data_IF_313914226298
#
_entry.id   IF_313914226298
#
_cell.length_a   1.000
_cell.length_b   1.000
_cell.length_c   1.000
_cell.angle_alpha   90.00
_cell.angle_beta   90.00
_cell.angle_gamma   90.00
#
_symmetry.space_group_name_H-M   'P 1'
#
loop_
_entity.id
_entity.type
_entity.pdbx_description
1 polymer ?
#
# COMPACT_ATOMS: atom_id res chain seq x y z
N UNK A 1 -17.49 -14.11 12.81
CA UNK A 1 -16.81 -14.49 11.70
C UNK A 1 -15.84 -15.82 11.23
N UNK A 2 -16.39 -15.85 9.75
CA UNK A 2 -15.50 -17.49 9.71
C UNK A 2 -14.34 -17.64 10.03
N UNK A 3 -13.93 -18.62 10.22
CA UNK A 3 -11.92 -19.25 10.38
C UNK A 3 -11.63 -19.21 9.09
N UNK A 4 -10.49 -18.66 8.82
CA UNK A 4 -9.41 -19.33 7.71
C UNK A 4 -8.82 -19.81 8.02
N UNK A 5 -8.38 -21.19 7.64
CA UNK A 5 -7.83 -21.99 7.93
C UNK A 5 -6.62 -22.19 6.90
N UNK A 6 -5.38 -23.53 7.70
CA UNK A 6 -4.52 -23.37 6.45
C UNK A 6 -3.60 -22.18 6.21
N UNK A 7 -3.40 -21.08 6.48
CA UNK A 7 -3.21 -19.48 6.14
C UNK A 7 -1.57 -19.83 6.55
N UNK A 8 -0.54 -19.63 5.38
CA UNK A 8 1.01 -19.65 5.78
C UNK A 8 1.46 -18.40 5.35
N UNK A 9 1.00 -17.93 4.47
CA UNK A 9 1.28 -16.36 4.20
C UNK A 9 0.19 -15.37 4.20
N UNK A 10 0.79 -14.01 4.57
CA UNK A 10 -0.56 -12.99 4.88
C UNK A 10 0.06 -11.80 4.00
N UNK A 11 -0.18 -10.91 3.07
CA UNK A 11 0.20 -9.95 2.04
C UNK A 11 -0.33 -8.79 2.80
N UNK A 12 0.56 -7.98 3.51
CA UNK A 12 -0.30 -6.47 3.66
C UNK A 12 -0.01 -5.33 1.78
N UNK A 13 -0.80 -4.71 1.95
CA UNK A 13 -0.35 -3.29 0.76
C UNK A 13 0.45 -2.30 1.92
N UNK A 14 0.64 -1.23 1.80
CA UNK A 14 1.13 -0.48 2.56
C UNK A 14 0.48 1.21 2.66
N UNK A 15 0.58 1.81 1.69
CA UNK A 15 -0.34 3.00 1.91
C UNK A 15 -1.88 3.05 1.53
N UNK A 16 -2.37 3.58 3.19
CA UNK A 16 -3.81 3.07 3.04
C UNK A 16 -4.02 2.21 3.99
N UNK A 17 -3.21 1.11 3.78
CA UNK A 17 -3.09 -0.45 4.41
C UNK A 17 -2.32 -0.12 5.55
N UNK A 18 -1.05 -0.78 5.87
CA UNK A 18 -0.35 -0.06 7.10
C UNK A 18 -0.53 1.23 7.11
N UNK A 19 -0.39 1.92 6.80
CA UNK A 19 -0.29 3.40 7.56
C UNK A 19 -1.42 4.51 6.45
N UNK A 20 -2.19 4.83 7.44
CA UNK A 20 -2.84 6.06 6.69
C UNK A 20 -2.15 7.35 6.02
N UNK A 21 -1.92 7.50 4.94
CA UNK A 21 -0.69 8.61 4.24
C UNK A 21 -1.32 9.32 2.95
N UNK A 22 -2.48 9.21 2.69
CA UNK A 22 -3.29 10.07 1.76
C UNK A 22 -3.34 10.95 1.55
N UNK A 23 -3.49 11.55 2.73
CA UNK A 23 -3.15 12.99 3.22
C UNK A 23 -1.79 13.39 2.86
N UNK A 24 -1.22 12.90 3.48
CA UNK A 24 0.53 13.20 3.25
C UNK A 24 0.62 13.06 1.55
N UNK A 25 0.23 12.17 0.77
CA UNK A 25 0.59 12.39 -0.65
C UNK A 25 -0.33 13.66 -1.17
N UNK A 26 -1.47 13.93 -0.73
CA UNK A 26 -2.16 15.08 -1.64
C UNK A 26 -1.13 16.42 -0.93
N UNK A 27 -0.65 16.72 0.38
CA UNK A 27 -0.10 18.02 0.67
C UNK A 27 1.05 17.94 -0.33
N UNK A 28 2.29 16.43 -0.33
CA UNK A 28 3.60 16.65 -0.90
C UNK A 28 3.18 16.83 -2.60
N UNK A 29 2.20 16.78 -2.93
CA UNK A 29 1.47 16.56 -4.34
C UNK A 29 1.61 18.10 -4.62
N UNK A 30 0.71 18.80 -3.78
CA UNK A 30 0.22 20.27 -3.89
C UNK A 30 1.54 21.04 -3.47
N UNK A 31 2.51 21.17 -2.28
CA UNK A 31 3.73 21.73 -1.90
C UNK A 31 4.41 21.92 -3.35
N UNK A 32 4.77 20.68 -4.04
CA UNK A 32 5.79 20.60 -5.13
C UNK A 32 5.14 20.67 -6.25
N UNK A 33 4.06 21.04 -6.39
CA UNK A 33 3.49 21.52 -7.38
C UNK A 33 3.57 22.90 -7.77
N UNK A 34 3.34 23.68 -6.57
CA UNK A 34 3.23 25.40 -6.06
C UNK A 34 4.74 24.79 -6.38
N UNK A 35 5.69 24.54 -5.62
CA UNK A 35 7.29 24.61 -5.83
C UNK A 35 7.85 25.04 -7.41
N UNK A 36 6.85 24.53 -8.10
CA UNK A 36 7.56 24.49 -9.61
C UNK A 36 6.56 25.22 -10.90
N UNK A 37 5.65 25.91 -9.39
CA UNK A 37 4.77 27.32 -10.70
C UNK A 37 3.21 26.28 -11.58
N UNK A 38 3.03 25.01 -10.97
CA UNK A 38 1.99 24.62 -11.14
C UNK A 38 0.98 25.25 -10.13
N UNK A 39 0.35 26.65 -10.16
CA UNK A 39 -0.59 27.48 -9.71
C UNK A 39 -1.99 26.95 -10.37
N UNK A 40 -3.08 25.78 -10.02
CA UNK A 40 -4.46 25.85 -10.42
C UNK A 40 -4.81 24.33 -9.99
N UNK A 41 -5.81 23.74 -10.22
CA UNK A 41 -6.48 22.75 -9.91
C UNK A 41 -5.82 21.39 -10.57
N UNK A 42 -5.30 20.76 -9.62
CA UNK A 42 -4.11 19.90 -9.98
C UNK A 42 -5.42 18.29 -10.44
N UNK A 43 -6.37 18.37 -10.17
CA UNK A 43 -7.37 17.25 -10.19
C UNK A 43 -6.50 15.71 -9.55
N UNK A 44 -6.26 15.77 -8.02
CA UNK A 44 -5.61 15.32 -7.38
C UNK A 44 -6.72 13.98 -7.25
N UNK A 45 -7.85 14.09 -7.07
CA UNK A 45 -9.08 12.89 -7.39
C UNK A 45 -9.17 12.01 -8.25
N UNK A 46 -8.49 12.74 -9.84
CA UNK A 46 -8.76 12.32 -10.83
C UNK A 46 -7.14 10.92 -10.82
N UNK A 47 -6.25 10.81 -9.73
CA UNK A 47 -5.17 10.22 -9.59
C UNK A 47 -5.38 8.89 -8.65
N UNK A 48 -5.89 9.75 -7.42
CA UNK A 48 -6.40 8.14 -6.56
C UNK A 48 -5.76 7.11 -7.24
N UNK A 49 -4.77 6.31 -6.61
CA UNK A 49 -4.63 5.03 -6.88
C UNK A 49 -3.83 4.57 -8.10
N UNK A 50 -3.71 5.82 -9.02
CA UNK A 50 -2.60 5.75 -9.75
C UNK A 50 -1.04 6.09 -9.95
N UNK A 51 -0.77 5.52 -10.64
CA UNK A 51 0.88 5.64 -11.02
C UNK A 51 1.27 7.31 -10.17
N UNK A 52 2.24 8.14 -9.18
CA UNK A 52 2.72 9.14 -9.13
C UNK A 52 3.33 9.51 -10.35
N UNK A 53 4.17 8.79 -11.24
CA UNK A 53 4.52 9.19 -12.61
C UNK A 53 3.52 9.96 -13.54
N UNK A 54 2.48 9.03 -13.42
CA UNK A 54 1.34 9.53 -14.37
C UNK A 54 0.59 10.98 -14.04
N UNK A 55 0.67 11.25 -12.59
CA UNK A 55 -0.09 12.45 -11.46
C UNK A 55 1.02 13.22 -12.39
N UNK A 56 2.55 13.35 -12.10
CA UNK A 56 3.56 14.32 -12.48
C UNK A 56 3.87 14.77 -13.99
N UNK A 57 3.39 13.57 -14.60
CA UNK A 57 3.51 14.03 -15.91
C UNK A 57 2.33 14.89 -16.83
N UNK A 58 1.02 14.26 -16.28
CA UNK A 58 -0.32 15.28 -16.10
C UNK A 58 0.03 16.77 -15.92
N UNK A 59 0.27 16.96 -14.45
CA UNK A 59 0.76 18.28 -14.18
C UNK A 59 1.85 18.61 -14.82
N UNK A 60 2.95 18.36 -15.40
CA UNK A 60 3.94 18.93 -16.27
C UNK A 60 3.12 19.14 -17.87
N UNK A 61 2.30 18.66 -18.24
CA UNK A 61 1.81 18.73 -19.85
C UNK A 61 0.53 19.66 -19.49
N UNK A 62 -0.12 19.15 -18.30
CA UNK A 62 -1.12 20.70 -18.45
C UNK A 62 -0.70 21.88 -18.29
N UNK A 63 0.02 22.33 -17.45
CA UNK A 63 0.70 23.68 -16.97
C UNK A 63 1.96 24.18 -17.77
N UNK A 64 2.48 23.28 -18.91
CA UNK A 64 3.21 23.76 -19.98
C UNK A 64 4.43 23.79 -19.25
N UNK A 65 4.70 23.15 -18.32
CA UNK A 65 5.79 23.16 -17.18
C UNK A 65 7.10 21.73 -17.98
N UNK A 66 8.53 22.25 -17.57
CA UNK A 66 9.30 21.33 -18.42
C UNK A 66 10.40 20.93 -16.39
N UNK A 67 10.13 19.76 -16.50
CA UNK A 67 10.72 18.76 -15.52
C UNK A 67 10.78 17.26 -15.71
N UNK A 68 11.66 16.64 -14.76
CA UNK A 68 11.85 15.51 -14.76
C UNK A 68 11.05 14.50 -13.56
N UNK A 69 9.93 13.43 -14.24
CA UNK A 69 9.14 13.20 -13.50
C UNK A 69 9.32 12.21 -12.33
N UNK A 70 11.23 11.80 -12.69
CA UNK A 70 11.51 10.72 -11.43
C UNK A 70 11.84 11.74 -10.28
N UNK A 71 12.38 12.83 -10.51
CA UNK A 71 12.74 13.66 -9.57
C UNK A 71 11.95 14.33 -9.05
N UNK A 72 10.48 14.83 -9.22
CA UNK A 72 8.92 14.92 -8.86
C UNK A 72 8.77 14.13 -7.85
N UNK A 73 8.34 12.90 -8.78
CA UNK A 73 8.08 11.57 -8.01
C UNK A 73 9.23 11.16 -6.24
N UNK A 74 10.18 11.55 -6.32
CA UNK A 74 11.52 10.96 -5.56
C UNK A 74 11.05 12.34 -4.26
N UNK A 75 10.76 13.57 -5.22
CA UNK A 75 10.53 14.76 -3.87
C UNK A 75 9.48 14.54 -3.30
N UNK A 76 8.30 13.99 -4.16
CA UNK A 76 6.99 13.73 -3.69
C UNK A 76 7.63 12.95 -2.02
N UNK A 77 7.99 11.57 -1.98
CA UNK A 77 7.51 10.48 -1.22
C UNK A 77 8.86 11.09 -0.11
N UNK A 78 10.12 11.81 -0.30
CA UNK A 78 10.38 12.34 0.19
C UNK A 78 9.91 13.48 1.90
N UNK A 79 9.11 13.96 0.85
CA UNK A 79 8.01 15.03 1.57
C UNK A 79 7.01 14.18 2.47
N UNK A 80 6.38 13.23 1.67
CA UNK A 80 5.27 12.40 2.53
C UNK A 80 6.19 11.68 3.80
N UNK A 81 7.12 11.33 3.38
CA UNK A 81 7.76 10.81 4.90
C UNK A 81 8.38 11.62 5.47
N UNK A 82 8.77 12.92 5.37
CA UNK A 82 8.88 14.09 6.12
C UNK A 82 7.36 14.39 7.38
N UNK A 83 6.21 14.42 6.23
CA UNK A 83 5.07 14.51 7.19
C UNK A 83 4.38 13.64 7.59
N UNK A 84 4.71 12.48 7.61
CA UNK A 84 4.24 11.19 8.67
C UNK A 84 5.22 11.37 9.44
N UNK A 85 6.53 11.47 9.68
CA UNK A 85 7.28 11.64 10.90
C UNK A 85 6.33 13.20 11.77
N UNK A 86 6.74 14.48 10.90
CA UNK A 86 6.19 15.72 11.76
C UNK A 86 5.03 15.52 12.49
N UNK A 87 4.08 14.66 11.97
CA UNK A 87 2.61 14.40 12.62
C UNK A 87 2.46 13.45 13.27
N UNK A 88 3.61 12.36 13.37
CA UNK A 88 4.14 11.44 14.12
C UNK A 88 3.22 9.91 13.88
N UNK A 89 2.60 9.89 12.50
CA UNK A 89 1.35 9.06 11.77
C UNK A 89 1.30 7.83 12.27
N UNK A 90 0.88 7.34 12.67
CA UNK A 90 0.31 5.58 13.47
C UNK A 90 0.60 5.31 12.24
N UNK A 91 0.77 3.24 12.66
CA UNK A 91 0.47 2.99 12.38
C UNK A 91 -1.29 2.37 12.27
N UNK A 92 -1.50 1.79 10.98
CA UNK A 92 -3.15 1.38 11.27
C UNK A 92 -3.34 0.52 12.28
N UNK A 93 -4.52 0.79 13.25
CA UNK A 93 -4.98 0.65 14.40
C UNK A 93 -5.20 -1.20 14.40
N UNK A 94 -4.61 -1.26 15.35
CA UNK A 94 -4.26 -3.21 15.49
C UNK A 94 -3.33 -3.56 14.74
N UNK A 95 -2.55 -3.33 13.41
CA UNK A 95 -1.56 -4.23 12.68
C UNK A 95 -0.49 -4.42 13.33
N UNK A 96 0.18 -3.95 14.43
CA UNK A 96 1.18 -4.08 15.38
C UNK A 96 1.07 -5.25 16.13
N UNK A 97 -0.34 -5.37 16.84
CA UNK A 97 -0.43 -6.62 17.49
C UNK A 97 -1.15 -8.17 16.39
N UNK A 98 -1.58 -7.38 15.10
CA UNK A 98 -1.88 -8.52 14.49
C UNK A 98 -0.51 -9.14 13.35
N UNK A 99 0.11 -8.49 13.15
CA UNK A 99 1.41 -9.04 12.82
C UNK A 99 2.36 -10.01 13.59
N UNK A 100 2.30 -9.20 14.99
CA UNK A 100 2.98 -10.37 15.90
C UNK A 100 1.95 -11.64 16.18
N UNK A 101 1.01 -11.67 16.08
CA UNK A 101 0.44 -12.54 16.29
C UNK A 101 0.05 -14.10 15.25
N UNK A 102 0.37 -13.37 13.69
CA UNK A 102 0.56 -14.07 12.55
C UNK A 102 1.87 -14.57 12.70
N UNK A 103 3.06 -13.69 13.31
CA UNK A 103 4.50 -14.23 13.43
C UNK A 103 4.36 -15.63 14.32
N UNK A 104 3.27 -15.22 15.61
CA UNK A 104 3.43 -16.23 16.77
C UNK A 104 2.81 -17.83 16.22
N UNK A 105 2.02 -17.59 15.48
CA UNK A 105 1.61 -18.93 14.35
C UNK A 105 2.42 -19.45 13.43
N UNK A 106 3.55 -19.15 13.37
CA UNK A 106 4.94 -19.51 12.18
C UNK A 106 4.11 -18.90 10.64
N UNK A 107 3.20 -18.00 10.79
CA UNK A 107 2.72 -17.50 8.91
C UNK A 107 3.51 -16.43 9.05
N UNK A 108 4.00 -16.38 7.34
CA UNK A 108 5.02 -15.67 6.82
C UNK A 108 3.98 -14.29 6.51
N UNK A 109 4.83 -13.16 6.83
CA UNK A 109 3.96 -11.53 6.40
C UNK A 109 5.03 -11.35 5.45
N UNK A 110 4.20 -10.47 4.57
CA UNK A 110 4.95 -10.11 3.49
C UNK A 110 4.23 -8.54 3.48
N UNK A 111 5.24 -7.41 2.72
CA UNK A 111 4.70 -6.28 2.11
C UNK A 111 4.69 -6.29 0.79
N UNK A 112 3.73 -5.53 0.08
CA UNK A 112 3.88 -5.81 -1.37
C UNK A 112 2.67 -4.24 -1.74
N UNK A 113 4.00 -3.23 -1.77
CA UNK A 113 4.12 -2.34 -2.59
C UNK A 113 3.73 -2.05 -3.89
N UNK A 114 3.13 -0.71 -4.30
CA UNK A 114 3.71 0.18 -5.55
C UNK A 114 4.64 1.20 -5.50
N UNK A 115 4.64 1.06 -4.37
CA UNK A 115 5.81 2.10 -4.13
C UNK A 115 7.59 1.78 -4.07
N UNK A 116 8.55 2.81 -3.98
CA UNK A 116 10.28 2.27 -4.17
C UNK A 116 10.34 1.70 -3.16
N UNK A 117 11.41 0.99 -3.11
CA UNK A 117 11.62 0.04 -2.23
C UNK A 117 12.28 1.10 -1.01
N UNK A 118 13.22 1.59 -1.52
CA UNK A 118 13.71 2.73 -0.25
C UNK A 118 12.57 3.54 0.30
N UNK A 119 11.25 3.70 -0.02
CA UNK A 119 10.11 4.39 0.86
C UNK A 119 9.44 3.29 1.57
N UNK A 120 9.48 2.03 1.28
CA UNK A 120 8.90 0.69 1.75
C UNK A 120 9.61 0.83 3.07
N UNK A 121 11.07 0.71 2.44
CA UNK A 121 12.06 0.33 4.58
C UNK A 121 11.87 1.63 5.09
N UNK A 122 11.75 3.35 4.88
CA UNK A 122 11.46 4.45 5.78
C UNK A 122 10.00 3.84 6.32
N UNK A 123 9.02 3.44 5.90
CA UNK A 123 7.93 3.38 6.55
C UNK A 123 7.74 2.54 7.24
N UNK A 124 8.27 1.12 6.87
CA UNK A 124 8.85 -0.01 8.24
C UNK A 124 9.59 0.49 9.43
N UNK A 125 10.30 1.52 9.25
CA UNK A 125 11.97 1.64 10.01
C UNK A 125 10.44 2.92 11.26
N UNK A 126 9.88 4.01 10.40
CA UNK A 126 8.53 4.75 10.65
C UNK A 126 8.19 4.24 11.96
N UNK A 127 7.41 2.77 11.34
CA UNK A 127 6.31 2.49 12.15
C UNK A 127 6.91 1.29 13.49
N UNK A 128 7.73 0.73 13.34
CA UNK A 128 8.95 0.03 13.70
C UNK A 128 8.13 -1.57 13.93
N UNK A 129 8.36 -1.77 12.42
CA UNK A 129 7.62 -2.94 11.47
C UNK A 129 8.70 -3.69 11.04
N UNK A 130 9.46 -3.33 10.42
CA UNK A 130 10.38 -3.56 9.78
C UNK A 130 10.95 -5.37 10.49
N UNK A 131 10.99 -5.64 11.77
CA UNK A 131 11.32 -7.21 11.66
C UNK A 131 10.00 -8.26 12.00
N UNK A 132 9.06 -7.34 11.67
CA UNK A 132 7.82 -8.55 11.49
C UNK A 132 7.67 -8.82 10.04
N UNK A 133 8.31 -8.33 8.99
CA UNK A 133 7.71 -8.52 7.45
C UNK A 133 9.06 -9.47 7.22
N UNK A 134 8.71 -10.87 6.42
CA UNK A 134 9.82 -11.61 6.27
C UNK A 134 10.03 -11.32 4.78
N UNK A 135 9.34 -10.53 4.37
CA UNK A 135 9.35 -10.75 2.39
C UNK A 135 8.90 -9.26 2.07
N UNK A 136 9.32 -8.30 1.45
CA UNK A 136 9.07 -6.82 1.36
C UNK A 136 9.19 -7.15 -0.64
N UNK A 137 8.23 -6.92 -1.32
CA UNK A 137 7.74 -7.01 -2.49
C UNK A 137 7.45 -5.35 -3.24
N UNK A 138 8.29 -4.27 -3.69
CA UNK A 138 8.35 -3.37 -4.33
C UNK A 138 7.80 -3.18 -5.98
N UNK A 139 7.56 -2.00 -6.30
CA UNK A 139 7.11 -1.61 -7.78
C UNK A 139 8.90 -2.40 -9.00
N UNK A 140 10.07 -2.37 -8.01
CA UNK A 140 11.40 -2.88 -8.58
C UNK A 140 12.17 -4.28 -9.60
N UNK A 141 10.53 -5.13 -8.14
CA UNK A 141 10.85 -6.40 -8.38
C UNK A 141 9.71 -7.19 -9.41
N UNK A 142 8.85 -5.97 -10.18
CA UNK A 142 7.38 -6.42 -10.71
C UNK A 142 7.57 -5.86 -12.41
N UNK A 143 7.34 -6.37 -12.80
CA UNK A 143 7.33 -5.53 -14.61
C UNK A 143 5.71 -4.27 -14.27
N UNK A 144 4.52 -4.99 -14.26
CA UNK A 144 3.37 -4.25 -13.92
C UNK A 144 3.21 -4.19 -12.70
N UNK A 145 2.57 -2.93 -11.91
CA UNK A 145 2.33 -2.60 -10.72
C UNK A 145 0.54 -3.12 -10.91
N UNK A 146 -0.53 -3.29 -9.53
CA UNK A 146 -1.39 -2.91 -9.12
C UNK A 146 -2.29 -2.28 -10.74
N UNK A 147 -3.44 -3.11 -11.33
CA UNK A 147 -3.93 -4.20 -10.79
C UNK A 147 -3.59 -5.79 -11.43
N UNK A 148 -2.07 -5.36 -12.00
CA UNK A 148 -1.61 -6.85 -12.06
C UNK A 148 -1.05 -7.43 -11.25
N UNK A 149 -1.30 -8.93 -11.39
CA UNK A 149 -0.55 -9.55 -10.04
C UNK A 149 0.37 -10.05 -9.84
N UNK A 150 1.37 -9.32 -10.84
CA UNK A 150 3.03 -9.63 -10.57
C UNK A 150 3.40 -9.50 -9.06
N UNK A 151 2.80 -8.53 -8.57
CA UNK A 151 3.53 -8.14 -6.96
C UNK A 151 2.75 -9.37 -5.71
N UNK A 152 1.87 -9.86 -5.70
CA UNK A 152 1.61 -10.65 -5.45
C UNK A 152 2.21 -12.05 -6.00
N UNK A 153 2.18 -12.89 -7.64
CA UNK A 153 3.60 -13.42 -7.35
C UNK A 153 4.12 -13.55 -7.17
N UNK A 154 5.05 -12.53 -6.99
CA UNK A 154 6.41 -12.34 -6.75
C UNK A 154 6.37 -13.00 -4.79
N UNK A 155 5.50 -12.18 -4.29
CA UNK A 155 5.34 -12.57 -3.22
C UNK A 155 4.76 -13.96 -2.91
N UNK A 156 4.50 -14.68 -3.59
CA UNK A 156 4.34 -16.25 -3.37
C UNK A 156 5.04 -16.73 -3.73
N UNK A 157 6.27 -16.37 -4.47
CA UNK A 157 7.31 -16.98 -5.15
C UNK A 157 8.76 -16.89 -3.66
N UNK A 158 8.49 -15.63 -3.44
CA UNK A 158 10.02 -15.45 -2.53
C UNK A 158 8.86 -16.14 -1.06
N UNK A 159 7.76 -16.33 -1.02
CA UNK A 159 7.30 -17.10 0.22
C UNK A 159 7.32 -18.72 0.14
N UNK A 160 7.15 -19.20 -1.00
CA UNK A 160 6.99 -20.38 -1.17
C UNK A 160 6.34 -21.24 -0.89
N UNK A 161 5.25 -20.41 -1.12
CA UNK A 161 3.64 -20.76 -0.72
C UNK A 161 2.50 -20.56 -2.37
N UNK A 162 1.51 -21.71 -2.21
CA UNK A 162 0.60 -21.73 -3.34
C UNK A 162 -0.36 -20.72 -2.70
N UNK A 163 -1.49 -20.25 -3.55
CA UNK A 163 -2.01 -18.62 -3.77
C UNK A 163 -3.21 -19.38 -2.96
N UNK A 164 -3.51 -20.62 -2.39
CA UNK A 164 -4.84 -20.91 -1.91
C UNK A 164 -4.37 -21.29 -0.45
N UNK A 165 -3.09 -20.84 -0.17
CA UNK A 165 -2.87 -20.56 1.52
C UNK A 165 -2.42 -18.93 1.90
N UNK A 166 -2.70 -18.34 0.93
CA UNK A 166 -1.96 -17.12 0.95
C UNK A 166 -3.49 -15.97 0.84
N UNK A 167 -2.82 -15.00 1.70
CA UNK A 167 -4.22 -13.62 1.91
C UNK A 167 -3.60 -12.60 1.68
N UNK A 168 -4.61 -11.91 0.95
CA UNK A 168 -3.97 -10.26 1.46
C UNK A 168 -4.76 -9.94 1.78
N UNK A 169 -4.42 -8.33 2.40
CA UNK A 169 -5.03 -7.17 3.07
C UNK A 169 -4.66 -6.02 2.56
N UNK A 170 -5.78 -5.26 1.83
CA UNK A 170 -5.61 -4.29 0.65
C UNK A 170 -7.05 -3.43 0.89
N UNK A 171 -6.54 -2.22 0.80
CA UNK A 171 -7.82 -1.19 0.71
C UNK A 171 -8.25 -0.37 -0.22
N UNK A 172 -7.69 -1.05 -1.64
CA UNK A 172 -8.02 -0.86 -2.99
C UNK A 172 -8.27 -1.90 -4.17
N UNK A 173 -9.27 -1.11 -4.51
CA UNK A 173 -10.38 -1.75 -5.60
C UNK A 173 -9.21 -2.64 -7.00
N UNK A 174 -8.02 -1.77 -7.40
CA UNK A 174 -7.26 -2.26 -7.95
C UNK A 174 -6.21 -3.45 -7.30
N UNK A 175 -5.75 -3.29 -6.13
CA UNK A 175 -5.44 -4.13 -5.21
C UNK A 175 -6.13 -5.44 -5.13
N UNK A 176 -7.43 -5.39 -4.38
CA UNK A 176 -8.10 -6.46 -4.80
C UNK A 176 -8.18 -7.53 -5.77
N UNK A 177 -8.33 -6.61 -7.15
CA UNK A 177 -8.40 -7.15 -8.52
C UNK A 177 -7.07 -7.53 -8.70
N UNK A 178 -5.98 -7.26 -8.25
CA UNK A 178 -4.94 -7.86 -8.47
C UNK A 178 -4.54 -9.35 -7.44
N UNK A 179 -5.11 -9.08 -6.26
CA UNK A 179 -4.65 -10.27 -5.62
C UNK A 179 -5.83 -11.31 -6.04
N UNK A 180 -7.14 -11.19 -6.41
CA UNK A 180 -7.76 -12.05 -7.12
C UNK A 180 -7.27 -12.57 -8.27
N UNK A 181 -6.17 -12.01 -9.23
CA UNK A 181 -5.55 -11.92 -10.46
C UNK A 181 -4.76 -13.03 -9.81
N UNK A 182 -3.84 -13.05 -8.84
CA UNK A 182 -3.20 -13.99 -8.41
C UNK A 182 -3.90 -15.11 -7.83
N UNK A 183 -5.24 -15.41 -7.24
CA UNK A 183 -5.90 -16.57 -6.96
C UNK A 183 -5.72 -16.59 -5.35
N UNK A 184 -5.45 -15.67 -4.87
CA UNK A 184 -5.77 -15.19 -3.61
C UNK A 184 -6.36 -14.67 -2.90
N UNK A 185 -6.56 -15.04 -1.83
CA UNK A 185 -8.02 -13.78 -1.22
C UNK A 185 -7.76 -13.02 -0.46
N UNK A 186 -9.03 -11.94 -0.57
CA UNK A 186 -8.61 -10.23 -0.86
C UNK A 186 -9.81 -10.18 0.68
N UNK A 187 -8.84 -9.49 1.71
CA UNK A 187 -8.95 -9.17 3.12
C UNK A 187 -9.35 -7.48 2.48
N UNK A 188 -10.18 -6.87 2.12
CA UNK A 188 -10.58 -5.37 1.97
C UNK A 188 -10.43 -4.66 3.33
N UNK A 189 -9.69 -3.93 3.75
CA UNK A 189 -9.56 -3.06 4.80
C UNK A 189 -9.94 -1.75 4.10
N UNK A 190 -11.42 -1.61 5.45
CA UNK A 190 -12.10 0.15 5.17
C UNK A 190 -10.85 0.60 6.12
N UNK A 191 -10.53 1.69 5.66
CA UNK A 191 -9.38 2.54 6.55
C UNK A 191 -11.02 3.58 6.55
N UNK A 192 -10.52 4.36 7.69
CA UNK A 192 -11.47 5.73 7.69
C UNK A 192 -10.89 6.87 6.82
N UNK A 193 -10.12 6.87 5.98
CA UNK A 193 -8.70 8.05 5.14
C UNK A 193 -10.09 8.61 4.67
N UNK A 194 -9.31 9.67 3.89
CA UNK A 194 -10.22 10.34 2.92
C UNK A 194 -10.77 10.30 2.23
N UNK A 195 -10.85 8.72 1.34
CA UNK A 195 -11.02 8.84 0.11
C UNK A 195 -11.59 6.96 0.34
N UNK A 196 -12.57 6.13 0.88
CA UNK A 196 -12.50 4.95 1.03
C UNK A 196 -12.74 4.53 -0.21
N UNK A 197 -12.56 3.78 -0.76
CA UNK A 197 -12.82 2.74 -1.72
C UNK A 197 -13.85 1.97 -1.38
N UNK A 198 -14.79 1.28 -2.21
CA UNK A 198 -15.67 0.55 -1.98
C UNK A 198 -15.54 -0.70 -1.85
N UNK A 199 -14.33 -1.28 -2.20
CA UNK A 199 -13.95 -2.54 -1.91
C UNK A 199 -14.89 -3.52 -2.18
N UNK A 200 -15.43 -3.44 -4.05
CA UNK A 200 -16.61 -4.59 -3.79
C UNK A 200 -16.08 -5.74 -4.08
N UNK A 201 -14.98 -6.05 -4.27
CA UNK A 201 -14.35 -7.41 -5.16
C UNK A 201 -13.64 -7.91 -3.77
N UNK A 202 -13.47 -7.62 -2.41
CA UNK A 202 -13.24 -7.54 -1.38
C UNK A 202 -13.85 -9.11 -1.04
N UNK A 203 -13.36 -10.43 -0.81
CA UNK A 203 -13.80 -11.40 -0.08
C UNK A 203 -14.56 -11.58 1.26
N UNK A 204 -14.12 -10.58 2.25
CA UNK A 204 -14.21 -10.12 3.52
C UNK A 204 -13.49 -8.58 3.60
N UNK A 205 -14.34 -7.98 4.53
CA UNK A 205 -14.15 -6.51 4.92
C UNK A 205 -13.69 -6.37 6.71
N UNK A 206 -12.93 -5.82 6.52
CA UNK A 206 -12.41 -5.45 7.97
C UNK A 206 -12.57 -3.90 8.16
N UNK A 207 -12.77 -3.68 9.72
CA UNK A 207 -12.69 -2.31 10.18
C UNK A 207 -11.20 -1.94 10.66
N UNK A 208 -10.71 -2.85 11.45
CA UNK A 208 -9.53 -2.67 11.94
C UNK A 208 -8.63 -4.04 11.89
N UNK A 209 -7.54 -4.05 11.85
CA UNK A 209 -6.64 -5.05 11.66
C UNK A 209 -6.77 -6.23 12.77
N UNK A 210 -7.17 -5.37 13.97
CA UNK A 210 -7.42 -6.68 15.05
C UNK A 210 -8.45 -7.62 14.36
N UNK A 211 -9.29 -8.09 13.75
CA UNK A 211 -10.04 -9.11 12.98
C UNK A 211 -9.38 -9.95 12.52
N UNK A 212 -8.27 -9.52 11.93
CA UNK A 212 -7.26 -10.80 11.42
C UNK A 212 -7.57 -11.72 12.30
N UNK A 213 -6.38 -11.57 13.86
CA UNK A 213 -6.29 -12.04 14.73
C UNK A 213 -7.43 -12.95 15.04
N UNK A 214 -8.62 -12.52 14.92
CA UNK A 214 -9.84 -13.86 15.26
C UNK A 214 -10.08 -14.58 14.00
N UNK A 215 -9.84 -13.92 12.82
CA UNK A 215 -10.15 -14.55 11.18
C UNK A 215 -9.06 -15.92 10.89
N UNK A 216 -7.74 -15.16 10.99
CA UNK A 216 -6.79 -16.72 10.85
C UNK A 216 -6.21 -17.82 11.88
N UNK A 217 -6.60 -18.54 11.42
CA UNK A 217 -5.90 -20.07 12.50
C UNK A 217 -4.91 -20.79 11.36
#
# INVERSE_FOLDING_TARGET
MDKITGVQLVTFDMDGTLIDDEWAHEQAKTEIAHSIGADGDLELPAFTGKSNRKFWQHVLDKFGLCGDVDDLTERQFRRVLELCVEKRQPASYGLTEAVKNLKAKGIKVAITSGSDEHFVDEILELLNLEPYFDIKVSKEQVKEVKPSPDIYLKALEFAGVSAEHAIGVEDSNSGCSALHAAGMRCIGYTNRGANPQSLAEADVKIETMLELIEMVE
#
